data_IF_756296855848
#
_entry.id   IF_756296855848
#
_cell.length_a   1.000
_cell.length_b   1.000
_cell.length_c   1.000
_cell.angle_alpha   90.00
_cell.angle_beta   90.00
_cell.angle_gamma   90.00
#
_symmetry.space_group_name_H-M   'P 1'
#
loop_
_entity.id
_entity.type
_entity.pdbx_description
1 polymer ?
#
# COMPACT_ATOMS: atom_id res chain seq x y z
N UNK A 1 -0.99 30.73 -15.72
CA UNK A 1 -1.94 29.63 -14.89
C UNK A 1 -2.00 28.18 -15.63
N UNK A 2 -0.95 27.43 -14.78
CA UNK A 2 -0.84 26.36 -15.25
C UNK A 2 -2.44 25.65 -14.82
N UNK A 3 -2.56 24.57 -15.64
CA UNK A 3 -4.00 23.65 -15.77
C UNK A 3 -3.94 22.64 -15.11
N UNK A 4 -4.84 22.62 -13.90
CA UNK A 4 -4.65 21.55 -13.41
C UNK A 4 -5.79 20.42 -14.15
N UNK A 5 -5.00 19.65 -14.22
CA UNK A 5 -6.32 18.34 -14.93
C UNK A 5 -6.42 16.91 -14.21
N UNK A 6 -7.69 16.78 -14.18
CA UNK A 6 -7.17 15.14 -13.08
C UNK A 6 -7.73 14.18 -14.16
N UNK A 7 -6.59 13.24 -14.43
CA UNK A 7 -7.07 12.16 -15.60
C UNK A 7 -7.02 10.86 -14.65
N UNK A 8 -8.38 10.28 -14.66
CA UNK A 8 -8.94 9.19 -13.98
C UNK A 8 -8.32 7.62 -14.73
N UNK A 9 -7.68 7.55 -15.58
CA UNK A 9 -6.94 6.58 -15.89
C UNK A 9 -5.39 6.44 -15.40
N UNK A 10 -5.13 7.54 -15.23
CA UNK A 10 -3.40 7.91 -14.49
C UNK A 10 -4.00 7.49 -12.85
N UNK A 11 -4.24 7.99 -12.46
CA UNK A 11 -5.26 7.95 -11.12
C UNK A 11 -5.57 6.39 -10.52
N UNK A 12 -6.42 5.44 -11.76
CA UNK A 12 -6.59 4.26 -11.76
C UNK A 12 -5.42 3.48 -12.12
N UNK A 13 -3.96 4.08 -12.59
CA UNK A 13 -2.68 3.02 -12.90
C UNK A 13 -1.72 3.25 -11.59
N UNK A 14 -1.61 4.29 -10.58
CA UNK A 14 -1.25 4.96 -9.69
C UNK A 14 -1.95 3.37 -8.03
N UNK A 15 -3.16 3.99 -8.33
CA UNK A 15 -4.20 2.47 -7.76
C UNK A 15 -3.42 1.45 -8.29
N UNK A 16 -3.26 0.79 -9.31
CA UNK A 16 -2.93 -0.89 -9.78
C UNK A 16 -1.18 -0.77 -9.11
N UNK A 17 -0.29 -0.22 -8.98
CA UNK A 17 1.44 0.34 -8.66
C UNK A 17 1.03 0.32 -7.07
N UNK A 18 0.17 0.95 -6.57
CA UNK A 18 0.10 1.03 -4.91
C UNK A 18 -0.12 -0.58 -4.38
N UNK A 19 -1.23 -1.11 -5.60
CA UNK A 19 -1.65 -2.50 -4.40
C UNK A 19 -0.78 -3.44 -5.00
N UNK A 20 0.23 -3.23 -6.04
CA UNK A 20 1.41 -4.57 -6.30
C UNK A 20 2.20 -4.51 -5.61
N UNK A 21 2.54 -3.16 -4.59
CA UNK A 21 3.23 -2.82 -3.53
C UNK A 21 3.22 -3.40 -2.40
N UNK A 22 1.65 -3.45 -1.87
CA UNK A 22 0.86 -3.73 -0.92
C UNK A 22 1.09 -5.13 -0.89
N UNK A 23 0.47 -5.69 -2.12
CA UNK A 23 1.27 -7.07 -2.50
C UNK A 23 2.70 -7.78 -1.91
N UNK A 24 3.36 -7.25 -2.80
CA UNK A 24 4.89 -7.61 -2.45
C UNK A 24 5.04 -7.54 -0.99
N UNK A 25 4.81 -6.07 -0.40
CA UNK A 25 5.28 -5.92 0.97
C UNK A 25 4.71 -6.53 1.80
N UNK A 26 3.59 -7.18 1.78
CA UNK A 26 2.82 -7.92 2.76
C UNK A 26 3.69 -8.98 2.58
N UNK A 27 4.00 -9.86 1.38
CA UNK A 27 4.40 -11.20 1.25
C UNK A 27 6.15 -11.15 1.75
N UNK A 28 6.44 -10.39 1.77
CA UNK A 28 7.77 -10.12 2.20
C UNK A 28 7.96 -9.55 4.17
N UNK A 29 6.69 -9.39 4.44
CA UNK A 29 6.35 -9.47 5.72
C UNK A 29 5.90 -10.71 6.46
N UNK A 30 5.62 -11.54 5.26
CA UNK A 30 5.20 -12.93 5.88
C UNK A 30 5.75 -14.26 6.05
N UNK A 31 7.77 -13.50 6.59
CA UNK A 31 8.40 -14.36 6.88
C UNK A 31 8.39 -15.07 8.35
N UNK A 32 8.91 -15.83 8.47
CA UNK A 32 8.66 -16.98 9.52
C UNK A 32 9.59 -16.55 10.55
N UNK A 33 9.17 -15.18 11.23
CA UNK A 33 10.42 -14.74 12.58
C UNK A 33 11.02 -15.66 13.08
N UNK A 34 10.53 -16.94 13.92
CA UNK A 34 11.16 -17.50 14.63
C UNK A 34 12.05 -18.27 14.17
N UNK A 35 11.72 -18.89 12.20
CA UNK A 35 12.96 -19.36 12.16
C UNK A 35 14.26 -18.71 11.48
N UNK A 36 13.82 -17.09 11.54
CA UNK A 36 14.46 -15.99 11.07
C UNK A 36 15.38 -15.94 12.39
N UNK A 37 14.85 -15.90 13.78
CA UNK A 37 15.91 -15.69 14.93
C UNK A 37 16.34 -17.24 15.14
N UNK A 38 16.15 -18.58 15.16
CA UNK A 38 16.23 -19.50 15.17
C UNK A 38 17.68 -19.42 14.70
N UNK A 39 17.90 -18.88 12.98
CA UNK A 39 19.16 -18.98 12.62
C UNK A 39 19.99 -18.27 12.79
N UNK A 40 19.79 -17.28 13.66
CA UNK A 40 20.86 -16.23 14.45
C UNK A 40 21.61 -16.78 15.37
N UNK A 41 20.95 -17.81 16.20
CA UNK A 41 20.83 -18.13 17.53
C UNK A 41 22.22 -18.76 17.78
N UNK A 42 23.39 -19.59 16.51
CA UNK A 42 24.60 -20.01 16.52
C UNK A 42 25.55 -18.62 16.57
N UNK A 43 25.54 -17.84 15.62
CA UNK A 43 26.08 -16.89 15.69
C UNK A 43 25.80 -15.40 16.53
N UNK A 44 25.53 -15.40 17.38
CA UNK A 44 25.53 -14.62 18.91
C UNK A 44 26.36 -15.60 19.71
N UNK A 45 26.27 -17.04 19.66
CA UNK A 45 26.44 -17.91 20.72
C UNK A 45 25.71 -17.77 22.10
N UNK A 46 26.45 -17.87 23.22
CA UNK A 46 26.34 -17.72 24.96
C UNK A 46 26.16 -16.46 25.46
N UNK A 47 27.58 -15.58 25.00
CA UNK A 47 27.64 -14.41 25.51
C UNK A 47 26.45 -13.56 25.01
N UNK A 48 25.99 -13.54 23.64
CA UNK A 48 25.30 -13.00 23.02
C UNK A 48 24.00 -12.65 23.17
N UNK A 49 23.50 -13.25 24.28
CA UNK A 49 21.97 -13.66 24.54
C UNK A 49 21.35 -11.94 24.60
N UNK A 50 21.71 -11.27 25.28
CA UNK A 50 21.14 -10.13 25.62
C UNK A 50 20.97 -9.49 23.67
N UNK A 51 21.99 -9.53 23.29
CA UNK A 51 21.63 -8.88 21.58
C UNK A 51 21.22 -9.84 20.93
N UNK A 52 20.74 -11.03 20.99
CA UNK A 52 19.68 -11.87 20.53
C UNK A 52 18.42 -11.29 21.41
N UNK A 53 17.97 -11.39 22.11
CA UNK A 53 16.80 -10.95 22.83
C UNK A 53 16.57 -9.22 21.78
N UNK A 54 17.53 -8.29 21.86
CA UNK A 54 17.22 -7.31 21.16
C UNK A 54 17.17 -6.71 19.71
N UNK A 55 17.82 -8.40 18.90
CA UNK A 55 17.57 -8.69 17.76
C UNK A 55 16.02 -9.13 17.85
N UNK A 56 15.39 -10.05 18.25
CA UNK A 56 14.10 -10.57 18.68
C UNK A 56 13.22 -9.43 18.51
N UNK A 57 13.59 -8.79 19.47
CA UNK A 57 12.48 -7.03 19.72
C UNK A 57 12.33 -6.59 18.15
N UNK A 58 13.90 -5.77 17.80
CA UNK A 58 14.02 -5.66 16.64
C UNK A 58 13.31 -6.24 15.42
N UNK A 59 13.19 -7.58 15.11
CA UNK A 59 12.84 -8.47 14.05
C UNK A 59 11.12 -7.98 14.47
N UNK A 60 10.26 -8.03 15.72
CA UNK A 60 8.91 -8.30 16.05
C UNK A 60 8.39 -6.93 15.44
N UNK A 61 9.80 -5.33 15.78
CA UNK A 61 8.95 -4.22 15.21
C UNK A 61 9.15 -4.05 13.68
N UNK A 62 10.21 -4.58 13.15
CA UNK A 62 10.26 -4.57 11.75
C UNK A 62 8.80 -5.24 10.92
N UNK A 63 8.44 -6.63 11.88
CA UNK A 63 7.49 -7.39 10.91
C UNK A 63 5.90 -6.24 11.12
N UNK A 64 5.82 -5.77 12.48
CA UNK A 64 5.00 -4.44 12.39
C UNK A 64 4.59 -3.98 11.23
N UNK A 65 5.71 -2.83 11.41
CA UNK A 65 6.03 -1.67 10.32
C UNK A 65 6.52 -1.81 8.84
N UNK A 66 6.36 -3.28 8.62
CA UNK A 66 6.33 -3.93 7.61
C UNK A 66 5.01 -4.00 6.94
N UNK A 67 4.17 -4.70 8.35
CA UNK A 67 2.59 -4.87 7.74
C UNK A 67 2.00 -3.72 7.92
N UNK A 68 2.29 -2.61 8.58
CA UNK A 68 1.84 -1.41 8.73
C UNK A 68 1.72 -1.00 6.84
N UNK A 69 2.97 -0.84 6.51
CA UNK A 69 3.55 -0.36 5.28
C UNK A 69 2.40 -0.86 4.10
N UNK A 70 2.95 -2.22 3.93
CA UNK A 70 1.35 -2.88 3.39
C UNK A 70 -0.09 -2.17 3.36
N UNK A 71 -0.59 -2.36 4.18
CA UNK A 71 -2.11 -1.99 4.80
C UNK A 71 -1.72 -0.34 4.16
N UNK A 72 -0.89 0.60 4.29
CA UNK A 72 -1.00 2.14 3.90
C UNK A 72 -1.06 1.96 2.25
N UNK A 73 -0.43 1.11 1.92
CA UNK A 73 -0.11 0.89 -0.08
C UNK A 73 -1.92 -0.18 -0.47
N UNK A 74 -2.44 -1.01 0.17
CA UNK A 74 -3.68 -1.10 0.01
C UNK A 74 -4.85 -0.28 0.41
N UNK A 75 -4.68 0.33 1.28
CA UNK A 75 -5.79 1.53 1.44
C UNK A 75 -5.65 3.21 0.61
N UNK A 76 -4.20 3.52 0.00
CA UNK A 76 -3.91 4.20 -1.42
C UNK A 76 -4.78 3.35 -2.38
N UNK A 77 -4.19 2.00 -2.59
CA UNK A 77 -5.54 1.77 -3.94
C UNK A 77 -6.50 2.01 -3.82
N UNK A 78 -7.01 1.14 -3.07
CA UNK A 78 -8.94 1.25 -2.78
C UNK A 78 -8.85 2.76 -2.90
N UNK A 79 -8.01 3.62 -2.07
CA UNK A 79 -8.49 5.33 -2.71
C UNK A 79 -8.36 5.92 -3.75
N UNK A 80 -7.61 5.93 -4.60
CA UNK A 80 -7.14 5.51 -6.10
C UNK A 80 -8.29 5.37 -6.77
N UNK A 81 -8.70 4.05 -6.73
CA UNK A 81 -10.40 3.39 -7.41
C UNK A 81 -11.41 4.42 -7.33
N UNK A 82 -11.03 4.43 -5.79
CA UNK A 82 -12.89 5.35 -5.35
C UNK A 82 -12.67 6.82 -6.14
N UNK A 83 -11.95 7.20 -5.70
CA UNK A 83 -11.23 8.51 -6.22
C UNK A 83 -11.47 8.85 -7.94
N UNK A 84 -10.81 7.62 -8.40
CA UNK A 84 -11.23 7.69 -10.31
C UNK A 84 -12.48 7.65 -10.47
N UNK A 85 -13.09 6.64 -9.90
CA UNK A 85 -14.35 6.38 -9.90
C UNK A 85 -15.76 7.00 -10.11
N UNK A 86 -15.44 7.95 -8.74
CA UNK A 86 -16.09 9.27 -8.47
C UNK A 86 -16.02 9.93 -9.55
N UNK A 87 -14.81 10.65 -9.86
CA UNK A 87 -14.97 11.29 -10.91
C UNK A 87 -15.18 10.93 -12.41
N UNK A 88 -15.58 9.48 -12.74
CA UNK A 88 -15.81 8.79 -14.17
C UNK A 88 -17.81 9.43 -13.37
N UNK A 89 -18.06 8.92 -12.82
CA UNK A 89 -19.36 9.25 -12.59
C UNK A 89 -20.18 10.79 -12.87
N UNK A 90 -19.31 11.66 -11.95
CA UNK A 90 -19.81 13.41 -12.26
C UNK A 90 -19.97 13.17 -13.29
N UNK A 91 -18.73 13.01 -14.75
CA UNK A 91 -18.16 13.54 -15.96
C UNK A 91 -19.69 12.72 -16.23
N UNK A 92 -20.06 11.46 -16.42
CA UNK A 92 -21.14 10.66 -17.04
C UNK A 92 -22.65 11.34 -16.65
N UNK A 93 -22.88 12.11 -15.37
CA UNK A 93 -23.91 12.73 -14.98
C UNK A 93 -24.22 14.25 -15.46
N UNK A 94 -22.61 14.65 -15.58
CA UNK A 94 -22.84 16.02 -16.74
C UNK A 94 -22.84 16.38 -17.92
N UNK A 95 -22.23 15.21 -18.14
CA UNK A 95 -22.27 14.79 -20.07
C UNK A 95 -24.11 14.79 -20.30
N UNK A 96 -24.79 14.45 -19.44
CA UNK A 96 -26.37 13.26 -19.83
C UNK A 96 -27.01 15.43 -19.22
N UNK A 97 -26.69 15.66 -18.70
CA UNK A 97 -27.60 17.28 -18.07
C UNK A 97 -27.39 18.37 -19.28
N UNK A 98 -25.99 18.36 -19.84
CA UNK A 98 -25.62 19.39 -20.62
C UNK A 98 -26.13 18.82 -22.07
N UNK A 99 -26.46 17.33 -22.04
CA UNK A 99 -26.92 17.36 -23.28
C UNK A 99 -28.53 17.23 -23.52
N UNK A 100 -29.07 17.53 -22.14
CA UNK A 100 -30.19 17.66 -22.02
C UNK A 100 -30.53 18.53 -22.63
N UNK A 101 -30.21 19.81 -22.14
CA UNK A 101 -30.30 21.33 -22.36
C UNK A 101 -29.97 21.57 -23.31
N UNK A 102 -28.81 21.11 -24.20
CA UNK A 102 -28.24 21.23 -25.29
C UNK A 102 -29.42 20.84 -26.78
N UNK A 103 -30.29 19.81 -26.27
CA UNK A 103 -31.67 19.40 -27.35
C UNK A 103 -32.59 20.68 -27.14
N UNK A 104 -32.67 21.56 -26.03
CA UNK A 104 -34.10 22.58 -25.85
C UNK A 104 -33.99 23.64 -26.66
#
# INVERSE_FOLDING_TARGET
MNEIVAVPEAISRYGDAAAVMAANVGTMGAANQAATVAAVVPVFGLIGQDFLAAFAVAQANNLLSVSELAIVHAATAVTAYEGAGAYRMSEDTAVTDFGAIGRQ
#
